data_IF_939416325420
#
_entry.id   IF_939416325420
#
_cell.length_a   1.000
_cell.length_b   1.000
_cell.length_c   1.000
_cell.angle_alpha   90.00
_cell.angle_beta   90.00
_cell.angle_gamma   90.00
#
_symmetry.space_group_name_H-M   'P 1'
#
loop_
_entity.id
_entity.type
_entity.pdbx_description
1 polymer ?
#
# COMPACT_ATOMS: atom_id res chain seq x y z
N UNK A 1 -10.11 -16.93 -43.09
CA UNK A 1 -10.79 -16.41 -41.56
C UNK A 1 -11.42 -14.73 -42.08
N UNK A 2 -12.83 -14.30 -42.65
CA UNK A 2 -13.54 -13.45 -42.80
C UNK A 2 -12.82 -12.13 -43.00
N UNK A 3 -12.44 -11.58 -43.85
CA UNK A 3 -12.23 -10.24 -43.60
C UNK A 3 -12.90 -9.00 -43.08
N UNK A 4 -14.33 -9.13 -43.46
CA UNK A 4 -15.57 -8.51 -42.46
C UNK A 4 -14.71 -8.52 -40.86
N UNK A 5 -14.35 -9.54 -40.50
CA UNK A 5 -14.48 -9.48 -38.65
C UNK A 5 -13.58 -8.54 -38.48
N UNK A 6 -12.34 -8.15 -38.72
CA UNK A 6 -11.14 -7.24 -37.86
C UNK A 6 -11.63 -6.06 -37.93
N UNK A 7 -11.78 -5.39 -39.07
CA UNK A 7 -12.63 -3.93 -39.03
C UNK A 7 -13.57 -3.75 -37.61
N UNK A 8 -14.51 -4.55 -37.83
CA UNK A 8 -15.41 -4.53 -37.04
C UNK A 8 -14.88 -4.51 -35.37
N UNK A 9 -14.39 -5.38 -35.22
CA UNK A 9 -13.75 -5.81 -33.78
C UNK A 9 -12.68 -4.77 -33.63
N UNK A 10 -12.14 -4.23 -34.05
CA UNK A 10 -11.64 -2.51 -34.08
C UNK A 10 -12.36 -1.79 -33.25
N UNK A 11 -13.26 -1.51 -34.77
CA UNK A 11 -14.73 -0.09 -34.35
C UNK A 11 -15.00 -0.60 -33.04
N UNK A 12 -15.53 -1.66 -32.37
CA UNK A 12 -16.06 -2.04 -31.33
C UNK A 12 -15.36 -1.72 -29.81
N UNK A 13 -14.00 -1.87 -30.22
CA UNK A 13 -12.90 -1.76 -29.04
C UNK A 13 -12.71 0.03 -29.32
N UNK A 14 -12.65 0.66 -30.11
CA UNK A 14 -12.49 2.03 -30.17
C UNK A 14 -13.90 2.74 -29.82
N UNK A 15 -14.93 2.06 -30.11
CA UNK A 15 -16.08 2.76 -29.35
C UNK A 15 -16.24 2.45 -27.79
N UNK A 16 -16.05 1.01 -27.31
CA UNK A 16 -16.05 0.65 -26.08
C UNK A 16 -14.69 2.19 -25.72
N UNK A 17 -13.90 2.13 -25.85
CA UNK A 17 -12.45 2.84 -24.88
C UNK A 17 -13.26 4.62 -25.22
N UNK A 18 -14.27 5.22 -26.64
CA UNK A 18 -14.40 6.52 -26.19
C UNK A 18 -15.31 6.56 -25.41
N UNK A 19 -16.53 5.38 -24.83
CA UNK A 19 -17.66 5.23 -23.75
C UNK A 19 -16.94 5.57 -22.59
N UNK A 20 -15.68 4.43 -22.13
CA UNK A 20 -15.43 4.78 -21.12
C UNK A 20 -14.67 6.46 -20.92
N UNK A 21 -13.81 6.87 -21.73
CA UNK A 21 -13.48 7.93 -21.89
C UNK A 21 -14.60 9.25 -21.55
N UNK A 22 -15.49 9.19 -21.80
CA UNK A 22 -16.97 10.12 -22.25
C UNK A 22 -17.41 9.90 -20.44
N UNK A 23 -17.43 8.40 -19.90
CA UNK A 23 -17.79 8.27 -18.52
C UNK A 23 -16.76 8.91 -17.60
N UNK A 24 -15.54 8.64 -17.58
CA UNK A 24 -14.33 9.69 -17.21
C UNK A 24 -14.44 11.05 -17.11
N UNK A 25 -14.96 11.43 -18.21
CA UNK A 25 -14.87 13.07 -18.40
C UNK A 25 -16.01 13.80 -17.61
N UNK A 26 -17.08 12.96 -18.04
CA UNK A 26 -18.67 13.38 -17.17
C UNK A 26 -18.51 13.37 -15.45
N UNK A 27 -17.35 12.28 -14.89
CA UNK A 27 -17.29 12.29 -14.05
C UNK A 27 -16.24 12.84 -13.06
N UNK A 28 -14.88 13.53 -14.40
CA UNK A 28 -14.13 15.06 -13.63
C UNK A 28 -14.99 15.84 -13.60
N UNK A 29 -16.07 16.25 -14.16
CA UNK A 29 -17.01 17.17 -14.13
C UNK A 29 -17.77 17.04 -12.76
N UNK A 30 -18.27 15.95 -12.10
CA UNK A 30 -18.91 16.01 -11.17
C UNK A 30 -18.16 16.30 -9.91
N UNK A 31 -16.92 15.73 -10.24
CA UNK A 31 -16.23 15.69 -9.29
C UNK A 31 -15.33 17.64 -9.15
N UNK A 32 -15.22 18.04 -10.30
CA UNK A 32 -15.12 19.23 -9.70
C UNK A 32 -16.05 20.48 -9.39
N UNK A 33 -17.06 19.99 -9.81
CA UNK A 33 -18.40 20.96 -9.78
C UNK A 33 -18.24 21.02 -7.95
N UNK A 34 -18.36 22.27 -7.39
CA UNK A 34 -18.80 22.72 -6.40
C UNK A 34 -17.40 21.79 -5.17
N UNK A 35 -16.42 21.71 -5.40
CA UNK A 35 -15.25 20.70 -4.96
C UNK A 35 -15.08 21.62 -3.50
N UNK A 36 -14.86 22.75 -3.64
CA UNK A 36 -14.48 23.80 -2.67
C UNK A 36 -15.61 24.55 -2.01
N UNK A 37 -16.76 24.08 -2.03
CA UNK A 37 -17.75 24.92 -1.56
C UNK A 37 -18.04 24.51 0.08
N UNK A 38 -17.70 23.07 0.11
CA UNK A 38 -17.88 22.75 1.63
C UNK A 38 -16.51 23.00 2.37
N UNK A 39 -17.09 23.15 3.73
CA UNK A 39 -15.71 23.54 4.84
C UNK A 39 -14.80 22.31 5.03
N UNK A 40 -13.66 22.46 4.84
CA UNK A 40 -12.85 21.20 5.52
C UNK A 40 -13.60 20.43 6.71
N UNK A 41 -13.38 19.71 6.67
CA UNK A 41 -12.93 18.61 7.66
C UNK A 41 -12.02 18.18 8.75
N UNK A 42 -12.17 18.42 9.64
CA UNK A 42 -11.21 18.04 10.82
C UNK A 42 -10.02 17.37 9.85
N UNK A 43 -9.93 16.43 9.72
CA UNK A 43 -9.17 14.87 8.65
C UNK A 43 -8.25 15.92 7.44
N UNK A 44 -9.09 16.67 6.85
CA UNK A 44 -8.56 17.23 5.91
C UNK A 44 -7.51 18.24 5.94
N UNK A 45 -8.13 19.00 6.92
CA UNK A 45 -7.04 20.13 7.33
C UNK A 45 -5.95 19.71 8.04
N UNK A 46 -5.96 18.11 8.29
CA UNK A 46 -4.95 17.64 9.39
C UNK A 46 -3.72 17.23 8.04
N UNK A 47 -4.18 16.57 6.92
CA UNK A 47 -3.72 16.06 6.05
C UNK A 47 -2.96 17.62 5.46
N UNK A 48 -3.85 18.24 5.10
CA UNK A 48 -3.52 19.58 4.61
C UNK A 48 -2.26 20.48 4.74
N UNK A 49 -2.29 20.86 6.29
CA UNK A 49 -1.58 21.49 7.08
C UNK A 49 0.04 20.94 6.92
N UNK A 50 0.43 19.46 7.18
CA UNK A 50 1.77 18.52 6.44
C UNK A 50 1.74 18.96 5.16
N UNK A 51 0.83 18.89 4.24
CA UNK A 51 1.52 19.24 3.03
C UNK A 51 1.92 20.74 2.75
N UNK A 52 1.21 22.05 3.43
CA UNK A 52 1.30 23.36 3.95
C UNK A 52 2.90 23.17 4.57
N UNK A 53 3.61 22.77 5.31
CA UNK A 53 4.55 22.76 5.70
C UNK A 53 5.64 22.35 5.52
N UNK A 54 5.69 21.18 4.13
CA UNK A 54 6.41 20.70 3.38
C UNK A 54 6.64 21.79 2.97
N UNK A 55 5.85 22.43 1.77
CA UNK A 55 5.79 23.69 1.09
C UNK A 55 6.79 24.79 1.53
N UNK A 56 6.57 25.04 2.59
CA UNK A 56 6.72 25.60 3.60
C UNK A 56 8.67 25.91 3.99
N UNK A 57 8.83 24.82 4.14
CA UNK A 57 9.91 24.63 5.28
C UNK A 57 11.03 23.46 4.41
N UNK A 58 10.27 22.66 3.21
CA UNK A 58 10.85 21.58 2.80
C UNK A 58 11.48 20.75 3.43
N UNK A 59 10.56 20.50 4.41
CA UNK A 59 10.95 19.06 5.48
C UNK A 59 9.76 18.78 5.30
N UNK A 60 10.12 16.87 5.81
CA UNK A 60 8.85 16.04 5.82
C UNK A 60 9.26 14.91 6.38
N UNK A 61 8.55 14.48 7.15
CA UNK A 61 9.15 13.22 8.01
C UNK A 61 7.54 12.01 7.42
N UNK A 62 7.97 10.49 7.99
CA UNK A 62 6.62 9.80 7.71
C UNK A 62 6.25 10.12 9.23
N UNK A 63 4.46 10.27 8.68
CA UNK A 63 3.75 10.23 9.97
C UNK A 63 2.64 9.56 9.99
N UNK A 64 2.81 8.49 10.96
CA UNK A 64 1.46 7.53 10.73
C UNK A 64 0.06 7.56 11.09
N UNK A 65 0.11 9.11 11.65
CA UNK A 65 -0.93 9.49 12.35
C UNK A 65 -1.74 10.06 11.24
N UNK A 66 -1.33 11.00 10.25
CA UNK A 66 -2.11 11.28 8.76
C UNK A 66 -1.34 10.05 8.03
N UNK A 67 -1.30 9.13 7.75
CA UNK A 67 -1.04 8.11 7.13
C UNK A 67 0.09 8.11 5.82
N UNK A 68 -0.18 7.62 4.98
CA UNK A 68 1.18 7.68 3.69
C UNK A 68 1.40 8.52 3.18
N UNK A 69 2.72 9.21 3.08
CA UNK A 69 2.90 10.63 2.51
C UNK A 69 2.79 10.96 1.16
N UNK A 70 2.21 10.40 0.09
CA UNK A 70 1.36 10.57 -1.17
C UNK A 70 1.15 12.07 -1.28
N UNK A 71 -0.38 11.75 -0.54
CA UNK A 71 -1.29 13.02 -0.59
C UNK A 71 -0.25 14.51 -0.13
N UNK A 72 0.21 14.17 0.76
CA UNK A 72 1.02 15.61 1.26
C UNK A 72 2.27 15.99 -0.03
N UNK A 73 2.95 15.33 -0.33
CA UNK A 73 3.99 15.48 -2.02
C UNK A 73 3.27 16.03 -3.10
N UNK A 74 1.80 15.02 -3.24
CA UNK A 74 1.17 15.92 -4.17
C UNK A 74 0.76 17.34 -3.97
N UNK A 75 -0.04 17.34 -2.88
CA UNK A 75 -0.66 18.49 -2.89
C UNK A 75 0.50 19.92 -2.19
N UNK A 76 1.39 19.64 -1.25
CA UNK A 76 2.55 20.65 -1.66
C UNK A 76 2.93 21.01 -3.23
N UNK A 77 3.00 20.50 -4.31
CA UNK A 77 2.72 20.90 -5.70
C UNK A 77 1.38 21.64 -5.93
N UNK A 78 0.63 20.96 -6.13
CA UNK A 78 -0.76 21.94 -6.01
C UNK A 78 -1.03 23.19 -5.39
N UNK A 79 -0.87 23.28 -3.80
CA UNK A 79 -0.23 24.49 -3.45
C UNK A 79 0.39 25.65 -4.01
N UNK A 80 2.00 25.24 -4.07
CA UNK A 80 2.60 26.10 -5.03
C UNK A 80 2.17 26.56 -6.19
N UNK A 81 1.41 25.59 -6.86
CA UNK A 81 0.79 26.42 -8.34
C UNK A 81 -0.34 27.03 -8.35
N UNK A 82 -1.43 26.58 -7.27
CA UNK A 82 -3.09 27.21 -7.13
C UNK A 82 -3.21 27.69 -5.98
N UNK A 83 -2.45 27.98 -4.75
CA UNK A 83 -2.61 28.37 -3.98
C UNK A 83 -3.33 27.03 -3.16
N UNK A 84 -2.78 27.58 -1.84
CA UNK A 84 -3.73 26.68 -0.57
C UNK A 84 -5.33 27.03 -0.33
N UNK A 85 -6.25 26.38 -0.58
CA UNK A 85 -7.80 26.24 -0.68
C UNK A 85 -8.60 24.72 -0.38
N UNK A 86 -9.75 25.33 -0.24
CA UNK A 86 -10.73 24.47 -0.01
C UNK A 86 -10.75 23.67 -1.68
N UNK A 87 -10.54 24.15 -2.46
CA UNK A 87 -10.95 23.67 -3.98
C UNK A 87 -9.42 22.84 -4.01
N UNK A 88 -8.58 23.26 -3.90
CA UNK A 88 -6.99 22.93 -4.08
C UNK A 88 -6.63 21.60 -3.62
N UNK A 89 -6.94 21.80 -2.34
CA UNK A 89 -6.30 20.64 -1.24
C UNK A 89 -7.18 19.36 -1.79
N UNK A 90 -8.41 19.15 -3.00
CA UNK A 90 -9.20 18.44 -2.91
C UNK A 90 -8.90 17.56 -4.19
N UNK A 91 -8.23 18.66 -5.24
CA UNK A 91 -7.83 18.78 -6.53
C UNK A 91 -7.21 16.87 -6.62
N UNK A 92 -6.29 16.81 -6.26
CA UNK A 92 -5.76 15.83 -6.32
C UNK A 92 -6.16 14.43 -6.40
N UNK A 93 -7.04 13.99 -5.39
CA UNK A 93 -7.77 12.86 -4.94
C UNK A 93 -9.10 12.97 -5.51
N UNK A 94 -9.20 13.81 -6.26
CA UNK A 94 -10.28 14.65 -7.17
C UNK A 94 -10.34 13.91 -8.78
N UNK A 95 -9.06 14.35 -8.95
CA UNK A 95 -8.66 13.67 -10.07
C UNK A 95 -8.05 12.15 -10.63
N UNK A 96 -7.68 11.72 -9.48
CA UNK A 96 -7.27 10.19 -9.43
C UNK A 96 -8.16 9.47 -9.11
N UNK A 97 -9.61 9.81 -8.34
CA UNK A 97 -10.99 9.41 -8.42
C UNK A 97 -11.79 9.65 -9.66
N UNK A 98 -11.58 10.99 -10.48
CA UNK A 98 -11.82 10.98 -11.78
C UNK A 98 -11.67 10.15 -13.12
N UNK A 99 -10.10 9.55 -12.69
CA UNK A 99 -9.08 8.53 -13.99
C UNK A 99 -9.69 6.99 -13.24
N UNK A 100 -10.03 6.96 -12.18
CA UNK A 100 -10.33 5.39 -11.71
C UNK A 100 -11.36 4.47 -12.50
N UNK A 101 -12.12 4.92 -13.44
CA UNK A 101 -12.98 4.65 -14.15
C UNK A 101 -11.93 3.67 -15.80
N UNK A 102 -11.01 4.78 -15.73
CA UNK A 102 -10.13 3.83 -16.89
C UNK A 102 -9.59 2.37 -16.61
N UNK A 103 -9.68 2.23 -15.44
CA UNK A 103 -8.87 0.73 -15.02
C UNK A 103 -10.36 -0.25 -15.06
N UNK A 104 -11.26 -0.28 -15.56
CA UNK A 104 -12.04 -1.02 -16.42
C UNK A 104 -11.76 -1.35 -17.43
N UNK A 105 -11.21 -0.60 -18.31
CA UNK A 105 -10.44 -1.47 -19.81
C UNK A 105 -8.97 -2.48 -19.16
N UNK A 106 -8.77 -2.00 -18.40
CA UNK A 106 -7.80 -3.51 -18.08
C UNK A 106 -8.77 -4.63 -17.55
N UNK A 107 -9.48 -4.70 -17.51
CA UNK A 107 -10.61 -6.02 -17.51
C UNK A 107 -11.47 -6.34 -18.58
N UNK A 108 -11.35 -5.88 -19.61
CA UNK A 108 -11.85 -5.70 -21.13
C UNK A 108 -11.72 -7.53 -22.07
N UNK A 109 -10.91 -8.05 -21.12
CA UNK A 109 -10.12 -9.20 -21.69
C UNK A 109 -11.54 -10.42 -20.84
N UNK A 110 -11.98 -9.95 -19.18
CA UNK A 110 -13.15 -10.48 -18.68
C UNK A 110 -14.38 -10.33 -18.79
N UNK A 111 -14.46 -9.39 -19.09
CA UNK A 111 -15.94 -8.25 -19.41
C UNK A 111 -15.74 -8.10 -20.88
N UNK A 112 -17.49 -8.79 -21.13
CA UNK A 112 -17.57 -8.10 -22.62
C UNK A 112 -17.57 -6.26 -22.34
N UNK A 113 -18.13 -5.58 -23.34
CA UNK A 113 -17.68 -4.23 -23.72
C UNK A 113 -18.69 -3.76 -22.68
N UNK A 114 -20.14 -3.98 -22.75
CA UNK A 114 -21.21 -3.39 -21.92
C UNK A 114 -20.88 -3.68 -20.66
N UNK A 115 -20.21 -4.50 -20.19
CA UNK A 115 -19.58 -4.91 -18.64
C UNK A 115 -18.55 -3.54 -18.35
N UNK A 116 -17.63 -3.70 -19.53
CA UNK A 116 -16.63 -2.56 -19.47
C UNK A 116 -17.21 -1.46 -19.05
N UNK A 117 -17.95 -0.64 -20.40
CA UNK A 117 -18.98 0.26 -19.81
C UNK A 117 -19.67 0.69 -18.53
N UNK A 118 -20.42 -0.43 -18.27
CA UNK A 118 -20.89 -0.62 -16.92
C UNK A 118 -20.40 -0.52 -15.51
N UNK A 119 -19.11 -1.05 -15.54
CA UNK A 119 -18.10 -0.62 -14.56
C UNK A 119 -17.10 0.61 -14.36
N UNK A 120 -16.97 0.96 -15.28
CA UNK A 120 -16.60 2.41 -16.04
C UNK A 120 -17.71 3.31 -14.75
N UNK A 121 -19.33 2.92 -15.33
CA UNK A 121 -20.34 4.06 -14.57
C UNK A 121 -20.13 3.78 -13.04
N UNK A 122 -20.30 2.63 -12.82
CA UNK A 122 -20.28 2.25 -11.11
C UNK A 122 -19.28 3.04 -10.41
N UNK A 123 -17.47 2.49 -11.23
CA UNK A 123 -16.79 3.38 -10.51
C UNK A 123 -17.01 4.82 -10.21
N UNK A 124 -17.56 5.38 -11.34
CA UNK A 124 -17.21 6.95 -11.73
C UNK A 124 -18.65 7.42 -11.01
N UNK A 125 -19.98 7.15 -10.89
CA UNK A 125 -21.12 7.50 -10.17
C UNK A 125 -21.50 6.84 -8.59
N UNK A 126 -21.01 5.41 -8.40
CA UNK A 126 -21.26 5.14 -7.03
C UNK A 126 -21.04 6.65 -5.91
N UNK A 127 -22.23 6.74 -5.44
CA UNK A 127 -22.11 7.60 -4.47
C UNK A 127 -21.32 7.64 -3.12
N UNK A 128 -20.65 6.39 -2.81
CA UNK A 128 -19.59 6.47 -2.08
C UNK A 128 -18.06 6.81 -2.45
N UNK A 129 -17.60 6.18 -3.98
CA UNK A 129 -16.57 7.01 -4.48
C UNK A 129 -16.78 8.03 -4.90
N UNK A 130 -17.92 8.59 -5.44
CA UNK A 130 -17.97 10.08 -5.71
C UNK A 130 -17.76 11.13 -4.47
N UNK A 131 -18.04 10.92 -3.26
CA UNK A 131 -18.46 11.29 -2.52
C UNK A 131 -16.68 11.21 -1.27
N UNK A 132 -15.98 9.82 -1.51
CA UNK A 132 -14.78 10.39 -0.89
C UNK A 132 -13.46 10.47 -2.04
N UNK A 133 -13.61 10.77 -2.95
CA UNK A 133 -12.77 11.40 -3.98
C UNK A 133 -12.86 12.78 -4.46
N UNK A 134 -13.61 13.18 -3.73
CA UNK A 134 -14.00 14.67 -3.03
C UNK A 134 -13.96 14.98 -1.94
N UNK A 135 -12.66 14.27 -0.98
CA UNK A 135 -12.24 13.94 0.49
C UNK A 135 -11.11 14.05 0.52
N UNK A 136 -9.99 14.94 0.74
CA UNK A 136 -8.65 14.85 1.11
C UNK A 136 -8.08 13.99 2.09
N UNK A 137 -8.33 13.11 1.65
CA UNK A 137 -7.87 11.59 2.29
C UNK A 137 -7.36 10.11 1.71
N UNK A 138 -6.33 9.81 1.81
CA UNK A 138 -5.40 8.30 1.08
C UNK A 138 -6.64 7.15 0.75
N UNK A 139 -7.55 7.18 1.53
CA UNK A 139 -8.28 5.95 2.06
C UNK A 139 -9.07 5.43 -0.27
N UNK A 140 -9.40 6.85 -0.53
CA UNK A 140 -9.70 6.28 -2.31
C UNK A 140 -8.37 6.14 -2.71
N UNK A 141 -7.03 7.26 -2.26
CA UNK A 141 -6.21 6.34 -3.18
C UNK A 141 -5.75 5.56 -3.06
N UNK A 142 -5.47 4.60 -2.13
CA UNK A 142 -5.04 3.34 -1.73
C UNK A 142 -6.31 2.13 -2.43
N UNK A 143 -7.92 2.50 -2.29
CA UNK A 143 -8.49 1.72 -3.07
C UNK A 143 -8.40 2.00 -4.82
N UNK A 144 -7.65 3.01 -5.29
CA UNK A 144 -7.52 3.37 -6.82
C UNK A 144 -6.12 2.01 -7.30
N UNK A 145 -5.35 2.76 -6.50
CA UNK A 145 -4.21 2.37 -7.15
C UNK A 145 -4.03 0.74 -6.55
N UNK A 146 -4.49 -0.05 -6.05
CA UNK A 146 -4.52 -1.15 -5.20
C UNK A 146 -5.30 -1.94 -6.55
N UNK A 147 -6.62 -1.38 -6.91
CA UNK A 147 -7.59 -1.82 -7.71
C UNK A 147 -6.69 -1.94 -9.37
N UNK A 148 -6.10 -0.58 -9.68
CA UNK A 148 -5.49 -0.85 -10.95
C UNK A 148 -4.02 -1.85 -10.83
N UNK A 149 -3.60 -1.56 -9.42
CA UNK A 149 -2.03 -2.93 -9.36
C UNK A 149 -2.94 -3.98 -9.45
N UNK A 150 -3.77 -4.69 -9.05
CA UNK A 150 -4.72 -5.79 -9.54
C UNK A 150 -5.10 -6.27 -10.83
N UNK A 151 -5.23 -5.09 -11.42
CA UNK A 151 -5.85 -4.98 -13.03
C UNK A 151 -5.03 -5.31 -13.82
N UNK A 152 -3.51 -4.74 -13.57
CA UNK A 152 -2.17 -4.80 -14.28
C UNK A 152 -1.73 -6.57 -14.08
N UNK A 153 -1.87 -6.63 -12.70
CA UNK A 153 -1.28 -7.83 -12.54
C UNK A 153 -2.03 -9.22 -12.94
N UNK A 154 -3.10 -8.88 -13.18
CA UNK A 154 -4.45 -9.99 -13.94
C UNK A 154 -4.39 -9.92 -15.29
N UNK A 155 -3.96 -8.77 -15.76
CA UNK A 155 -3.42 -8.99 -17.31
C UNK A 155 -2.06 -9.53 -17.78
N UNK A 156 -1.05 -9.60 -16.87
CA UNK A 156 0.29 -9.87 -16.67
C UNK A 156 0.15 -11.47 -16.62
N UNK A 157 -0.72 -11.98 -16.08
CA UNK A 157 -0.95 -12.94 -15.92
C UNK A 157 -1.92 -13.97 -17.21
N UNK A 158 -3.12 -13.24 -17.38
CA UNK A 158 -4.57 -13.46 -18.49
C UNK A 158 -3.16 -13.23 -20.23
N UNK A 159 -2.49 -12.52 -20.40
CA UNK A 159 -1.74 -11.94 -21.38
C UNK A 159 -0.84 -12.69 -21.82
N UNK A 160 -0.01 -13.51 -20.79
CA UNK A 160 1.28 -13.94 -20.45
C UNK A 160 1.94 -12.86 -20.55
N UNK A 161 1.89 -11.94 -20.64
CA UNK A 161 3.07 -10.31 -20.11
C UNK A 161 3.71 -9.83 -19.20
N UNK A 162 4.79 -10.51 -18.68
CA UNK A 162 5.19 -10.11 -17.18
C UNK A 162 5.51 -8.78 -17.25
N UNK A 163 6.12 -8.07 -18.34
CA UNK A 163 6.31 -6.45 -18.43
C UNK A 163 5.08 -5.76 -18.15
N UNK A 164 3.97 -6.20 -17.61
CA UNK A 164 2.79 -5.46 -16.56
C UNK A 164 2.83 -5.98 -15.67
N UNK A 165 3.51 -6.31 -14.95
CA UNK A 165 4.37 -6.58 -13.37
C UNK A 165 4.81 -5.13 -13.01
N UNK A 166 5.54 -4.39 -13.91
CA UNK A 166 6.04 -3.00 -13.51
C UNK A 166 4.96 -2.02 -13.33
N UNK A 167 3.79 -1.80 -14.50
CA UNK A 167 2.77 -0.76 -13.68
C UNK A 167 2.12 -1.24 -12.61
N UNK A 168 2.31 -3.09 -12.19
CA UNK A 168 1.54 -4.11 -11.26
C UNK A 168 2.09 -3.02 -9.66
N UNK A 169 3.35 -3.32 -9.69
CA UNK A 169 3.70 -2.94 -8.28
C UNK A 169 4.22 -1.46 -8.05
N UNK A 170 4.16 -0.45 -9.67
CA UNK A 170 4.59 0.67 -9.13
C UNK A 170 3.33 1.88 -8.59
N UNK A 171 1.95 0.49 -8.90
CA UNK A 171 0.99 1.10 -8.33
C UNK A 171 0.55 0.77 -7.11
N UNK A 172 1.15 -0.64 -7.14
CA UNK A 172 1.00 -1.03 -5.54
C UNK A 172 2.02 -0.15 -4.74
N UNK A 173 3.04 0.88 -4.51
CA UNK A 173 4.01 1.14 -4.52
C UNK A 173 3.28 2.66 -3.94
N UNK A 174 2.60 2.78 -4.99
CA UNK A 174 1.58 4.39 -4.80
C UNK A 174 0.48 3.88 -3.68
N UNK A 175 0.01 2.71 -3.64
CA UNK A 175 -1.02 2.33 -2.82
C UNK A 175 -0.96 2.20 -1.70
N UNK A 176 0.82 1.72 -0.69
CA UNK A 176 1.49 2.01 0.29
C UNK A 176 1.57 3.12 0.67
N UNK A 177 2.37 3.90 -0.50
CA UNK A 177 2.58 5.43 -0.36
C UNK A 177 1.10 6.17 0.21
N UNK A 178 0.23 5.49 -0.31
CA UNK A 178 -0.96 6.71 0.15
C UNK A 178 -1.23 6.15 1.41
N UNK A 179 -1.38 5.33 1.52
CA UNK A 179 -2.24 4.45 3.21
C UNK A 179 -1.18 2.85 3.55
N UNK A 180 -1.14 2.65 4.38
CA UNK A 180 -0.63 1.45 4.88
C UNK A 180 -1.88 0.27 5.03
N UNK A 181 -2.88 0.68 4.93
CA UNK A 181 -4.01 0.07 4.60
C UNK A 181 -3.54 -1.08 3.34
N UNK A 182 -3.09 -0.55 2.33
CA UNK A 182 -2.32 -1.64 0.89
C UNK A 182 -2.55 -2.59 1.47
N UNK A 183 -1.66 -2.95 2.62
CA UNK A 183 -1.29 -4.71 3.06
C UNK A 183 -2.63 -5.61 3.38
N UNK A 184 -3.78 -4.71 3.46
CA UNK A 184 -4.87 -5.35 3.72
C UNK A 184 -5.83 -6.00 2.32
N UNK A 185 -5.39 -4.94 1.32
CA UNK A 185 -5.46 -5.64 0.29
C UNK A 185 -4.57 -6.91 -0.07
N UNK A 186 -4.00 -6.48 -0.31
CA UNK A 186 -2.67 -7.94 -0.12
C UNK A 186 -3.30 -9.12 0.34
N UNK A 187 -3.82 -8.95 1.55
CA UNK A 187 -4.30 -10.03 2.14
C UNK A 187 -5.62 -10.54 2.02
N UNK A 188 -6.09 -9.85 1.58
CA UNK A 188 -7.38 -9.93 0.79
C UNK A 188 -7.27 -10.91 -0.92
N UNK A 189 -6.51 -10.35 -1.15
CA UNK A 189 -6.16 -11.24 -2.60
C UNK A 189 -5.51 -12.32 -2.93
N UNK A 190 -4.91 -12.85 -1.72
CA UNK A 190 -4.39 -13.91 -1.07
C UNK A 190 -5.53 -14.90 -0.83
N UNK A 191 -6.16 -14.36 0.45
CA UNK A 191 -7.60 -14.83 0.73
C UNK A 191 -8.54 -15.38 -0.07
N UNK A 192 -8.44 -14.35 -1.48
CA UNK A 192 -9.61 -14.78 -2.42
C UNK A 192 -8.91 -15.54 -3.51
N UNK A 193 -7.42 -15.54 -3.59
CA UNK A 193 -6.96 -16.84 -4.58
C UNK A 193 -6.84 -18.16 -3.59
N UNK A 194 -6.71 -18.27 -2.01
CA UNK A 194 -7.49 -19.52 -1.58
C UNK A 194 -8.56 -20.12 -1.67
N UNK A 195 -9.93 -19.66 -1.76
CA UNK A 195 -10.93 -19.44 -1.72
C UNK A 195 -10.99 -19.87 -3.76
N UNK A 196 -10.57 -19.45 -4.49
CA UNK A 196 -10.17 -19.85 -5.79
C UNK A 196 -9.57 -21.02 -6.17
N UNK A 197 -8.22 -21.33 -5.69
CA UNK A 197 -7.87 -22.83 -5.82
C UNK A 197 -9.03 -23.67 -4.88
N UNK A 198 -9.20 -23.55 -3.99
CA UNK A 198 -10.24 -24.15 -3.24
C UNK A 198 -11.26 -24.92 -3.98
N UNK A 199 -12.27 -24.00 -4.83
CA UNK A 199 -12.84 -23.99 -5.91
C UNK A 199 -12.54 -24.80 -6.79
N UNK A 200 -11.42 -23.89 -7.70
CA UNK A 200 -10.61 -25.30 -8.66
C UNK A 200 -10.24 -26.36 -8.26
N UNK A 201 -9.83 -26.82 -6.82
CA UNK A 201 -9.54 -28.62 -6.30
C UNK A 201 -10.71 -29.16 -6.25
N UNK A 202 -12.44 -28.55 -6.11
CA UNK A 202 -13.30 -29.31 -5.62
C UNK A 202 -14.34 -29.34 -7.48
N UNK A 203 -13.93 -28.38 -8.66
CA UNK A 203 -14.46 -28.33 -9.48
C UNK A 203 -13.35 -28.34 -10.64
N UNK A 204 -12.92 -29.44 -11.24
CA UNK A 204 -12.26 -29.52 -12.08
C UNK A 204 -12.40 -29.70 -13.60
N UNK A 205 -13.71 -29.25 -13.78
CA UNK A 205 -14.08 -28.80 -15.44
C UNK A 205 -13.56 -29.93 -16.56
N UNK A 206 -12.38 -29.66 -17.11
CA UNK A 206 -11.90 -30.78 -17.97
C UNK A 206 -11.04 -31.64 -17.22
N UNK A 207 -10.67 -31.71 -16.28
CA UNK A 207 -9.69 -32.42 -15.67
C UNK A 207 -10.36 -33.71 -15.13
N UNK A 208 -9.29 -34.81 -14.92
CA UNK A 208 -9.96 -35.75 -14.08
C UNK A 208 -10.23 -35.53 -12.55
N UNK A 209 -8.72 -34.98 -11.85
CA UNK A 209 -9.33 -34.80 -10.85
C UNK A 209 -8.87 -33.12 -10.66
N UNK A 210 -9.43 -32.77 -9.12
CA UNK A 210 -8.91 -31.22 -9.01
C UNK A 210 -6.88 -30.91 -8.85
N UNK A 211 -6.43 -32.07 -8.41
CA UNK A 211 -4.78 -32.01 -8.53
C UNK A 211 -4.78 -31.87 -10.22
N UNK A 212 -5.35 -32.42 -10.74
CA UNK A 212 -4.71 -32.61 -12.56
C UNK A 212 -4.53 -31.49 -12.93
N UNK A 213 -5.77 -30.68 -12.55
CA UNK A 213 -6.29 -29.10 -13.11
C UNK A 213 -4.77 -28.13 -12.47
N UNK A 214 -4.78 -28.70 -11.15
CA UNK A 214 -3.24 -27.83 -10.54
C UNK A 214 -2.21 -28.16 -11.38
N UNK A 215 -1.56 -29.30 -11.69
CA UNK A 215 -0.74 -30.04 -11.85
C UNK A 215 -0.36 -29.28 -12.82
N UNK A 216 -1.52 -29.45 -14.27
CA UNK A 216 -1.02 -28.93 -15.61
C UNK A 216 -0.57 -27.74 -15.95
N UNK A 217 -1.15 -26.65 -14.37
CA UNK A 217 -0.54 -24.97 -14.24
C UNK A 217 0.90 -25.21 -14.17
N UNK A 218 0.77 -25.91 -13.39
CA UNK A 218 2.93 -25.97 -12.74
C UNK A 218 3.74 -27.13 -13.53
N UNK A 219 3.49 -27.86 -14.40
CA UNK A 219 4.37 -28.86 -15.21
C UNK A 219 4.85 -28.30 -16.25
N UNK A 220 4.67 -26.88 -16.90
CA UNK A 220 5.22 -26.26 -17.50
C UNK A 220 6.86 -25.38 -16.96
N UNK A 221 6.74 -25.56 -15.62
CA UNK A 221 7.52 -25.08 -14.38
C UNK A 221 8.32 -26.16 -13.96
N UNK A 222 7.84 -27.32 -13.77
CA UNK A 222 8.74 -28.10 -13.49
C UNK A 222 9.27 -28.80 -14.89
N UNK A 223 9.22 -29.00 -16.04
CA UNK A 223 9.73 -29.46 -17.03
C UNK A 223 10.68 -28.45 -17.20
N UNK A 224 10.06 -27.39 -17.17
CA UNK A 224 11.56 -26.47 -17.47
C UNK A 224 13.06 -26.51 -15.97
N UNK A 225 12.59 -27.21 -14.93
CA UNK A 225 13.70 -27.70 -13.93
C UNK A 225 14.34 -28.69 -14.54
N UNK A 226 13.77 -29.58 -14.88
CA UNK A 226 14.11 -31.07 -14.95
C UNK A 226 15.11 -31.19 -16.42
N UNK A 227 15.43 -30.36 -17.58
CA UNK A 227 16.37 -30.38 -18.48
C UNK A 227 17.15 -29.28 -18.42
N UNK A 228 18.05 -28.63 -17.71
CA UNK A 228 18.56 -27.06 -17.63
C UNK A 228 19.93 -26.98 -18.65
N UNK A 229 20.05 -25.92 -18.92
CA UNK A 229 20.74 -25.74 -19.74
C UNK A 229 21.93 -25.04 -19.02
N UNK A 230 23.17 -25.23 -19.33
CA UNK A 230 24.47 -25.32 -18.23
C UNK A 230 25.44 -23.88 -19.01
N UNK A 231 24.42 -22.70 -18.21
CA UNK A 231 25.22 -21.23 -18.17
C UNK A 231 25.13 -20.97 -17.16
N UNK A 232 26.69 -19.80 -16.95
CA UNK A 232 27.13 -19.44 -15.70
C UNK A 232 26.26 -18.93 -14.70
N UNK A 233 25.19 -18.15 -15.49
CA UNK A 233 24.07 -17.81 -14.58
C UNK A 233 23.04 -18.76 -14.04
N UNK A 234 22.62 -19.87 -14.52
CA UNK A 234 22.21 -21.01 -13.77
C UNK A 234 22.98 -21.41 -13.11
N UNK A 235 24.05 -21.68 -13.01
CA UNK A 235 24.91 -21.69 -11.27
C UNK A 235 24.79 -20.73 -10.55
N UNK A 236 25.06 -19.33 -10.85
CA UNK A 236 25.13 -18.19 -9.99
C UNK A 236 23.29 -18.18 -8.90
N UNK A 237 22.43 -18.64 -9.98
CA UNK A 237 21.05 -18.40 -9.49
C UNK A 237 20.57 -19.82 -8.60
N UNK A 238 21.32 -20.89 -8.99
CA UNK A 238 21.13 -22.12 -8.18
C UNK A 238 21.56 -21.85 -6.71
N UNK A 239 22.99 -21.81 -6.87
CA UNK A 239 23.88 -21.29 -5.52
C UNK A 239 23.02 -20.42 -4.50
N UNK A 240 22.71 -18.80 -5.37
CA UNK A 240 21.51 -17.77 -4.43
C UNK A 240 20.61 -18.74 -3.41
N UNK A 241 19.91 -19.51 -4.64
CA UNK A 241 18.72 -20.40 -3.88
C UNK A 241 19.36 -21.30 -2.98
N UNK A 242 20.20 -22.04 -3.34
CA UNK A 242 20.53 -22.65 -2.09
C UNK A 242 20.89 -22.54 -0.55
N UNK A 243 21.85 -21.19 -0.93
CA UNK A 243 21.91 -20.43 0.09
C UNK A 243 21.13 -19.90 0.80
N UNK A 244 20.18 -19.31 0.51
CA UNK A 244 18.89 -18.69 0.74
C UNK A 244 18.12 -19.53 0.97
N UNK A 245 17.71 -20.80 0.80
CA UNK A 245 17.04 -22.02 1.52
C UNK A 245 17.69 -22.19 2.71
N UNK A 246 19.04 -22.63 3.07
CA UNK A 246 19.60 -22.32 4.33
C UNK A 246 19.63 -21.68 4.78
N UNK A 247 19.46 -20.09 4.33
CA UNK A 247 19.27 -18.76 5.42
C UNK A 247 17.32 -19.05 5.96
N UNK A 248 16.89 -19.88 5.29
CA UNK A 248 15.19 -19.70 5.98
C UNK A 248 15.26 -20.63 6.30
N UNK A 249 15.45 -21.88 6.39
CA UNK A 249 15.66 -23.13 6.87
C UNK A 249 16.20 -22.82 8.63
N UNK A 250 17.33 -22.18 8.70
CA UNK A 250 18.09 -21.84 9.66
C UNK A 250 16.94 -20.47 10.63
N UNK A 251 16.87 -19.56 9.68
CA UNK A 251 16.00 -18.28 10.28
C UNK A 251 14.46 -18.92 10.89
N UNK A 252 14.01 -19.80 10.28
CA UNK A 252 13.03 -20.61 10.31
C UNK A 252 12.99 -21.17 12.30
N UNK A 253 13.64 -22.21 12.12
CA UNK A 253 14.32 -23.06 13.17
C UNK A 253 14.82 -22.36 14.60
N UNK A 254 15.73 -21.26 13.98
CA UNK A 254 16.25 -20.15 15.07
C UNK A 254 14.93 -19.15 15.96
N UNK A 255 13.53 -19.39 15.42
CA UNK A 255 13.04 -17.84 15.65
C UNK A 255 13.20 -16.90 15.56
N UNK A 256 13.30 -16.69 14.22
CA UNK A 256 13.82 -15.13 13.48
C UNK A 256 12.89 -15.03 12.06
N UNK A 257 11.37 -14.85 12.85
CA UNK A 257 10.04 -14.75 11.44
C UNK A 257 10.51 -13.68 10.34
N UNK A 258 11.01 -12.62 10.72
CA UNK A 258 11.41 -11.38 9.70
C UNK A 258 12.35 -11.62 8.76
N UNK A 259 13.73 -12.47 9.28
CA UNK A 259 14.15 -13.31 8.11
C UNK A 259 14.10 -14.02 7.48
N UNK A 260 12.92 -15.01 7.87
CA UNK A 260 12.79 -15.96 7.19
C UNK A 260 11.52 -15.58 6.38
N UNK A 261 10.91 -14.63 6.69
CA UNK A 261 10.23 -13.87 5.27
C UNK A 261 10.61 -13.22 4.33
N UNK A 262 11.96 -13.24 4.67
CA UNK A 262 12.65 -11.60 3.83
C UNK A 262 13.61 -12.80 2.84
N UNK A 263 13.54 -14.09 3.63
CA UNK A 263 14.30 -15.06 2.96
C UNK A 263 13.84 -15.97 1.60
N UNK A 264 12.27 -16.48 2.41
CA UNK A 264 10.99 -16.71 1.11
C UNK A 264 10.75 -16.03 0.50
N UNK A 265 11.08 -14.56 0.21
CA UNK A 265 10.52 -13.98 -0.44
C UNK A 265 12.09 -13.70 -1.26
N UNK A 266 13.14 -13.31 -0.99
CA UNK A 266 14.39 -13.99 -1.87
C UNK A 266 14.44 -15.41 -3.12
N UNK A 267 14.06 -16.52 -1.91
CA UNK A 267 14.15 -17.26 -2.76
C UNK A 267 12.85 -17.58 -3.63
N UNK A 268 11.94 -16.81 -3.53
CA UNK A 268 10.92 -16.82 -4.63
C UNK A 268 11.45 -16.30 -5.92
N UNK A 269 12.24 -15.03 -5.88
CA UNK A 269 12.82 -14.66 -6.55
C UNK A 269 13.48 -15.25 -7.29
N UNK A 270 14.57 -15.73 -6.73
CA UNK A 270 15.74 -16.75 -7.28
C UNK A 270 15.19 -18.10 -8.19
N UNK A 271 14.29 -18.52 -7.73
CA UNK A 271 13.78 -19.95 -7.95
C UNK A 271 13.03 -19.10 -9.14
N UNK A 272 12.86 -18.03 -9.21
CA UNK A 272 11.43 -17.51 -10.54
C UNK A 272 12.54 -17.08 -11.74
N UNK A 273 13.93 -16.99 -11.24
CA UNK A 273 15.06 -16.49 -12.38
C UNK A 273 15.59 -17.96 -12.88
N UNK A 274 15.91 -18.42 -12.06
CA UNK A 274 16.17 -20.05 -11.90
C UNK A 274 15.70 -20.45 -13.27
N UNK A 275 14.23 -20.51 -13.31
CA UNK A 275 13.54 -20.53 -15.02
C UNK A 275 13.04 -20.34 -15.32
N UNK A 276 13.45 -18.58 -15.55
CA UNK A 276 14.00 -17.84 -16.57
C UNK A 276 14.90 -18.10 -17.61
N UNK A 277 15.90 -18.57 -16.79
CA UNK A 277 17.32 -18.43 -17.49
C UNK A 277 17.57 -20.38 -18.10
N UNK A 278 17.34 -21.00 -17.24
CA UNK A 278 17.13 -22.65 -17.48
C UNK A 278 16.28 -22.61 -19.01
N UNK A 279 15.22 -21.92 -19.36
CA UNK A 279 14.61 -22.30 -20.28
C UNK A 279 14.65 -21.05 -21.25
N UNK A 280 15.66 -21.33 -22.86
CA UNK A 280 15.80 -20.06 -24.11
C UNK A 280 14.50 -20.57 -24.94
N UNK A 281 13.99 -21.31 -24.76
CA UNK A 281 12.58 -21.53 -25.61
C UNK A 281 11.36 -22.16 -24.94
N UNK A 282 10.39 -22.30 -24.66
CA UNK A 282 9.10 -23.25 -24.24
C UNK A 282 8.02 -22.27 -24.01
N UNK A 283 6.65 -22.88 -23.46
CA UNK A 283 5.90 -22.72 -22.85
C UNK A 283 5.12 -21.62 -21.26
N UNK A 284 6.92 -21.81 -20.63
CA UNK A 284 6.57 -21.42 -19.49
C UNK A 284 6.88 -19.81 -19.81
N UNK A 285 6.39 -19.11 -18.69
CA UNK A 285 6.21 -17.38 -18.71
C UNK A 285 7.44 -16.86 -17.95
N UNK A 286 8.29 -16.20 -18.83
CA UNK A 286 9.76 -15.52 -18.37
C UNK A 286 9.09 -14.34 -17.28
N UNK A 287 8.78 -14.80 -15.91
CA UNK A 287 8.73 -14.26 -14.95
C UNK A 287 10.09 -13.43 -14.01
N UNK A 288 10.86 -14.02 -13.81
CA UNK A 288 12.22 -13.70 -12.85
C UNK A 288 12.53 -12.22 -13.28
N UNK A 289 12.92 -11.61 -14.35
CA UNK A 289 13.37 -10.83 -15.43
C UNK A 289 12.19 -9.65 -14.96
N UNK A 290 11.04 -9.77 -14.96
CA UNK A 290 10.62 -8.96 -15.14
C UNK A 290 9.64 -8.65 -12.89
N UNK A 291 9.61 -9.68 -12.85
CA UNK A 291 9.55 -9.55 -10.64
C UNK A 291 10.55 -9.27 -10.74
N UNK A 292 12.09 -9.26 -10.80
CA UNK A 292 13.34 -8.80 -9.55
C UNK A 292 12.97 -7.16 -10.42
N UNK A 293 12.98 -6.68 -11.68
CA UNK A 293 12.90 -5.37 -11.60
C UNK A 293 11.42 -4.90 -11.36
N UNK A 294 10.22 -5.39 -11.43
CA UNK A 294 9.07 -4.66 -10.79
C UNK A 294 9.37 -4.55 -8.96
N UNK A 295 9.99 -5.18 -8.18
CA UNK A 295 10.27 -5.31 -7.11
C UNK A 295 11.38 -4.07 -6.61
N UNK A 296 12.23 -4.16 -7.51
CA UNK A 296 13.06 -2.83 -7.36
C UNK A 296 13.08 -1.68 -7.83
N UNK A 297 11.51 -1.62 -8.67
CA UNK A 297 10.65 -0.22 -9.05
C UNK A 297 9.89 0.04 -7.45
N UNK A 298 9.28 -1.11 -7.13
CA UNK A 298 8.29 -0.90 -5.83
C UNK A 298 9.04 -0.10 -4.67
N UNK A 299 10.23 -1.29 -4.25
CA UNK A 299 11.59 -0.56 -3.32
C UNK A 299 11.72 1.33 -4.26
N UNK A 300 12.46 1.31 -4.87
CA UNK A 300 12.69 2.38 -5.30
C UNK A 300 11.62 3.65 -5.21
N UNK A 301 10.05 3.28 -5.05
CA UNK A 301 9.34 4.39 -5.19
C UNK A 301 8.64 4.71 -3.80
N UNK A 302 8.62 3.29 -3.05
CA UNK A 302 8.52 3.13 -1.42
C UNK A 302 9.70 4.16 -0.97
N UNK A 303 10.71 3.92 -0.89
CA UNK A 303 12.18 4.44 -0.68
C UNK A 303 11.55 6.05 -0.91
N UNK A 304 11.76 6.69 -2.17
CA UNK A 304 10.98 8.18 -2.68
C UNK A 304 10.24 8.42 -1.79
N UNK A 305 8.75 7.63 -1.43
CA UNK A 305 7.95 8.50 -0.51
C UNK A 305 8.58 8.82 1.26
N UNK A 306 8.87 7.43 1.56
CA UNK A 306 8.76 7.14 2.92
C UNK A 306 10.46 8.36 3.43
N UNK A 307 11.46 8.03 2.99
CA UNK A 307 12.42 8.72 3.08
C UNK A 307 12.00 10.06 3.80
N UNK A 308 12.64 10.43 4.59
CA UNK A 308 13.07 11.98 5.20
C UNK A 308 13.35 13.02 4.63
N UNK A 309 12.90 14.34 4.18
CA UNK A 309 13.40 15.24 3.93
C UNK A 309 13.90 15.87 5.00
N UNK A 310 14.99 16.71 4.99
CA UNK A 310 15.33 17.45 6.46
C UNK A 310 16.64 18.59 5.66
N UNK A 311 16.46 19.80 6.46
CA UNK A 311 17.15 20.88 6.53
C UNK A 311 18.29 20.92 6.80
N UNK A 312 19.48 20.92 7.01
CA UNK A 312 20.28 21.08 8.05
C UNK A 312 21.05 19.82 8.42
N UNK A 313 21.26 19.24 9.69
CA UNK A 313 21.66 18.21 10.42
C UNK A 313 21.28 17.09 10.28
N UNK A 314 20.39 16.82 9.49
CA UNK A 314 19.58 15.44 9.19
C UNK A 314 20.25 14.53 8.03
N UNK A 315 19.59 13.55 8.15
CA UNK A 315 19.77 12.45 6.86
C UNK A 315 18.73 12.52 5.90
N UNK A 316 18.23 13.51 5.16
CA UNK A 316 17.58 13.27 4.33
C UNK A 316 17.59 12.67 2.75
N UNK A 317 16.75 12.57 2.20
CA UNK A 317 16.47 11.52 0.81
C UNK A 317 17.97 12.51 -0.10
N UNK A 318 17.81 13.98 -0.07
CA UNK A 318 18.37 14.57 -1.03
C UNK A 318 20.13 14.48 -0.67
N UNK A 319 20.20 14.87 0.42
CA UNK A 319 22.02 14.10 1.10
C UNK A 319 22.14 13.07 0.61
N UNK A 320 21.49 11.89 0.98
CA UNK A 320 22.05 10.26 -0.10
C UNK A 320 22.07 10.01 -1.27
N UNK A 321 21.23 11.39 -2.25
CA UNK A 321 21.51 11.29 -3.23
C UNK A 321 22.86 12.02 -4.11
N UNK A 322 22.86 13.04 -3.32
CA UNK A 322 24.21 13.48 -3.82
C UNK A 322 25.38 13.24 -2.96
N UNK A 323 25.81 12.18 -1.98
CA UNK A 323 26.39 11.64 -0.88
C UNK A 323 25.72 10.15 -0.75
N UNK A 324 26.62 8.99 -1.90
CA UNK A 324 26.08 7.74 -1.67
C UNK A 324 26.51 7.15 -0.01
N UNK A 325 27.40 7.90 0.38
CA UNK A 325 28.18 7.22 1.67
C UNK A 325 27.50 6.96 3.07
N UNK A 326 26.08 7.81 2.84
CA UNK A 326 24.44 8.22 3.47
C UNK A 326 23.79 7.44 3.13
N UNK A 327 23.79 6.37 2.20
CA UNK A 327 22.50 5.37 2.15
C UNK A 327 22.22 4.68 3.14
N UNK A 328 23.14 3.85 3.93
CA UNK A 328 23.19 3.45 5.40
C UNK A 328 21.82 4.19 5.92
N UNK A 329 22.61 5.16 6.48
CA UNK A 329 22.11 6.35 7.44
C UNK A 329 20.52 6.31 7.12
N UNK A 330 20.28 6.89 5.67
CA UNK A 330 19.06 6.91 4.88
C UNK A 330 17.64 5.40 5.01
N UNK A 331 18.63 4.52 4.91
CA UNK A 331 17.63 3.62 5.27
C UNK A 331 17.41 3.31 6.79
N UNK A 332 18.02 3.63 7.61
CA UNK A 332 17.86 2.88 9.20
C UNK A 332 17.19 4.84 9.85
N UNK A 333 17.21 5.63 9.25
CA UNK A 333 16.16 6.66 9.30
C UNK A 333 14.90 6.60 9.11
N UNK A 334 14.64 6.23 7.53
CA UNK A 334 13.59 5.90 7.30
C UNK A 334 12.92 4.74 7.41
N UNK A 335 13.57 3.74 8.01
CA UNK A 335 12.67 2.71 8.80
C UNK A 335 12.55 3.29 10.67
N UNK A 336 13.00 3.67 10.77
CA UNK A 336 12.75 4.74 12.36
C UNK A 336 11.52 5.23 12.36
N UNK A 337 11.40 5.95 11.61
CA UNK A 337 9.85 6.78 10.97
C UNK A 337 8.78 5.82 10.55
N UNK A 338 9.23 4.17 10.16
CA UNK A 338 8.02 3.46 9.65
C UNK A 338 7.53 2.91 10.38
N UNK A 339 9.15 1.73 11.21
CA UNK A 339 8.69 0.98 12.62
C UNK A 339 7.49 0.95 13.37
N UNK A 340 7.75 2.69 14.10
CA UNK A 340 6.73 3.02 15.15
C UNK A 340 5.13 2.94 14.48
N UNK A 341 5.18 3.29 13.22
CA UNK A 341 3.62 3.46 12.45
C UNK A 341 3.16 2.14 12.36
N UNK A 342 4.01 0.77 12.00
CA UNK A 342 3.31 -0.69 11.88
C UNK A 342 3.30 -1.23 12.97
N UNK A 343 4.23 -0.94 13.87
CA UNK A 343 3.81 -1.34 15.63
C UNK A 343 2.44 -0.54 15.98
N UNK A 344 1.98 0.67 15.61
CA UNK A 344 0.98 1.31 15.95
C UNK A 344 0.21 0.69 15.42
N UNK A 345 -0.38 0.23 13.99
CA UNK A 345 -1.35 0.26 13.35
C UNK A 345 -1.73 -1.45 13.33
N UNK A 346 -0.98 -2.75 13.54
CA UNK A 346 -0.70 -3.93 13.60
C UNK A 346 -0.16 -4.56 14.88
N UNK A 347 -0.05 -4.11 16.07
CA UNK A 347 0.19 -4.49 17.23
C UNK A 347 -0.94 -4.23 18.22
N UNK A 348 -2.46 -3.61 17.72
CA UNK A 348 -2.95 -3.05 19.01
C UNK A 348 -4.22 -3.98 18.72
N UNK A 349 -4.13 -4.90 19.38
CA UNK A 349 -5.43 -5.83 19.56
C UNK A 349 -4.92 -6.56 20.81
N UNK A 350 -4.37 -6.88 21.88
CA UNK A 350 -3.70 -7.49 22.76
C UNK A 350 -4.37 -6.50 24.30
N UNK A 351 -4.11 -5.33 24.48
CA UNK A 351 -4.54 -4.59 26.07
C UNK A 351 -5.90 -3.99 25.72
N UNK A 352 -6.99 -4.52 25.99
CA UNK A 352 -7.99 -3.46 26.66
C UNK A 352 -7.29 -2.58 27.34
N UNK A 353 -8.26 -1.17 26.78
CA UNK A 353 -7.69 -0.03 27.41
C UNK A 353 -8.44 -0.46 29.46
N UNK A 354 -7.75 -0.73 30.38
CA UNK A 354 -8.07 -1.03 31.56
C UNK A 354 -9.78 -0.86 32.14
N UNK A 355 -10.34 -2.14 31.97
CA UNK A 355 -11.42 -1.55 32.61
C UNK A 355 -12.75 -1.28 32.01
N UNK A 356 -12.54 -1.21 30.65
CA UNK A 356 -14.13 -0.67 29.69
C UNK A 356 -14.36 -2.05 28.27
N UNK A 357 -15.84 -2.66 28.41
CA UNK A 357 -15.56 -3.51 27.83
C UNK A 357 -16.41 -2.93 26.01
N UNK A 358 -16.32 -1.70 25.85
CA UNK A 358 -16.53 -1.10 24.80
C UNK A 358 -15.70 0.67 24.84
N UNK A 359 -15.33 1.34 23.56
CA UNK A 359 -14.29 2.12 23.16
C UNK A 359 -15.51 3.31 23.73
N UNK A 360 -16.38 3.62 24.18
CA UNK A 360 -17.34 4.58 24.52
C UNK A 360 -17.01 5.03 26.21
N UNK A 361 -17.33 4.13 27.05
CA UNK A 361 -17.11 4.25 28.50
C UNK A 361 -15.61 4.88 28.47
N UNK A 362 -14.43 5.06 27.86
CA UNK A 362 -13.13 5.31 28.20
C UNK A 362 -13.28 6.68 27.95
N UNK A 363 -14.22 7.42 27.59
CA UNK A 363 -14.75 9.07 27.20
C UNK A 363 -15.45 9.79 28.39
N UNK A 364 -15.96 8.89 29.33
CA UNK A 364 -16.56 9.43 30.33
C UNK A 364 -15.73 9.99 31.51
N UNK A 365 -14.70 9.02 31.60
CA UNK A 365 -14.00 9.07 32.88
C UNK A 365 -12.93 10.27 33.86
N UNK A 366 -12.41 10.86 32.50
CA UNK A 366 -11.85 12.37 32.59
C UNK A 366 -12.06 13.06 33.76
N UNK A 367 -13.24 12.91 33.98
CA UNK A 367 -13.87 14.40 35.19
C UNK A 367 -14.09 14.55 36.27
N UNK A 368 -13.95 13.47 36.78
CA UNK A 368 -13.67 13.32 38.37
C UNK A 368 -13.04 12.28 39.05
N UNK A 369 -11.96 12.54 39.60
CA UNK A 369 -10.92 11.53 40.78
C UNK A 369 -9.67 10.96 40.09
N UNK A 370 -8.54 11.20 40.16
CA UNK A 370 -7.32 10.63 39.86
C UNK A 370 -6.64 9.86 40.97
N UNK A 371 -6.61 8.41 41.06
CA UNK A 371 -6.26 7.32 41.71
C UNK A 371 -5.78 6.20 41.25
N UNK A 372 -6.33 5.36 40.24
CA UNK A 372 -6.38 3.89 40.17
C UNK A 372 -5.29 3.29 39.65
N UNK A 373 -4.45 4.22 38.30
CA UNK A 373 -3.78 3.58 37.47
C UNK A 373 -2.35 3.64 37.29
N UNK A 374 -2.18 3.93 39.32
CA UNK A 374 -0.62 4.10 39.43
C UNK A 374 -0.31 2.81 40.63
N UNK A 375 0.28 1.11 40.13
CA UNK A 375 0.55 0.58 40.83
C UNK A 375 1.57 -0.51 40.09
N UNK A 376 2.20 -0.19 39.43
CA UNK A 376 2.92 -1.20 38.38
C UNK A 376 4.10 -0.82 38.21
N UNK A 377 4.92 0.29 38.71
CA UNK A 377 6.66 0.83 38.83
C UNK A 377 6.87 0.77 40.86
N UNK A 378 6.70 -0.20 41.38
CA UNK A 378 7.03 -0.42 42.31
C UNK A 378 8.06 -1.87 42.66
N UNK A 379 9.06 -1.64 42.36
CA UNK A 379 10.03 -3.48 42.77
C UNK A 379 11.69 -2.97 42.66
N UNK A 380 12.09 -1.93 42.62
CA UNK A 380 13.53 -1.15 43.00
C UNK A 380 13.63 -0.04 44.28
N UNK A 381 13.97 0.20 44.88
CA UNK A 381 14.08 0.63 46.10
C UNK A 381 13.40 0.24 47.71
N UNK A 382 13.97 -0.36 48.32
CA UNK A 382 13.71 -0.06 49.81
C UNK A 382 14.13 0.69 51.24
N UNK A 383 13.81 1.37 51.31
CA UNK A 383 13.99 2.26 52.88
C UNK A 383 12.80 3.50 53.25
N UNK A 384 11.73 3.16 54.17
CA UNK A 384 11.45 4.13 54.82
C UNK A 384 12.02 4.43 56.60
N UNK A 385 11.99 5.51 56.57
CA UNK A 385 11.12 5.90 57.91
C UNK A 385 10.69 7.47 58.17
N UNK A 386 9.46 7.25 58.55
CA UNK A 386 8.80 8.43 59.83
C UNK A 386 10.03 9.58 59.98
N UNK A 387 9.19 11.19 60.58
CA UNK A 387 7.62 11.56 60.80
C UNK A 387 7.54 13.00 60.11
N UNK A 388 6.16 13.90 60.80
CA UNK A 388 5.32 13.66 61.32
C UNK A 388 4.78 14.85 61.66
N UNK A 389 3.47 15.60 62.45
CA UNK A 389 2.86 17.02 62.78
C UNK A 389 2.80 18.09 61.90
N UNK A 390 2.27 19.08 61.98
CA UNK A 390 0.88 19.13 62.48
C UNK A 390 0.05 20.44 62.11
N UNK A 391 -1.08 20.65 61.69
CA UNK A 391 -2.01 21.31 62.17
C UNK A 391 -2.05 22.54 61.04
N UNK A 392 -3.40 23.76 60.62
CA UNK A 392 -4.04 24.65 59.53
C UNK A 392 -4.46 26.00 60.08
N UNK A 393 -4.11 26.72 58.96
CA UNK A 393 -4.26 28.01 59.10
C UNK A 393 -5.32 28.34 57.88
N UNK A 394 -6.62 29.35 58.55
CA UNK A 394 -7.72 30.40 57.79
C UNK A 394 -7.76 30.52 56.60
N UNK A 395 -8.85 30.45 56.00
CA UNK A 395 -9.30 31.24 54.71
C UNK A 395 -9.46 32.40 55.21
N UNK A 396 -9.40 33.69 53.55
CA UNK A 396 -10.00 34.80 54.38
C UNK A 396 -10.48 35.17 52.37
N UNK A 397 -12.04 35.88 52.56
CA UNK A 397 -12.11 36.45 51.64
C UNK A 397 -12.31 37.57 51.09
N UNK A 398 -12.44 37.45 49.48
CA UNK A 398 -13.38 38.80 48.40
C UNK A 398 -12.35 39.67 47.84
N UNK A 399 -12.85 39.40 46.27
CA UNK A 399 -13.36 40.95 45.67
C UNK A 399 -11.83 41.20 44.52
N UNK A 400 -12.32 40.99 43.46
CA UNK A 400 -12.02 41.51 42.22
C UNK A 400 -13.14 43.32 42.12
N UNK A 401 -12.95 44.08 41.22
CA UNK A 401 -12.16 44.37 39.61
C UNK A 401 -11.27 45.53 40.04
N UNK A 402 -10.49 45.94 39.44
CA UNK A 402 -10.26 46.78 38.16
C UNK A 402 -9.76 45.85 36.79
#
# INVERSE_FOLDING_TARGET
>A
MDRSSFPEALRRTDDTVRAVLLVVAAGLVARLLFLGQRVAHFDEGRVAYWALNYLETGEISYRYIVHGPLAQYADAWVFALLGANDFSMRLFVAVVGALLPLAALLFRGRLSDLETVLAAVLLSFNPILLYYSRFYRSSLLVAAFMFVAFGFGLRALDDARPRLLYPAFAFGALGFAAKENALVYLMCWVGAGALLLDFSLMNPRNYDSGLDAVLARIDPYVDALAGPDRSTDVILWTAVSVLTLLVLGYAALSGWPLTAIVAALVLLVALTMLVDLVHPEGAAIRWGGALLGSLGLFALVSLFFYAPRTVGAGVGLWDAVFDPTRFPALLDATWGDIRPGLEYWFGGSVEPKCGEETVIGGTSASWNTPSACWRTTRSSSSRSPWLGSSSPVTAATARAPW
#
